data_IF_502239107001
#
_entry.id   IF_502239107001
#
_cell.length_a   1.000
_cell.length_b   1.000
_cell.length_c   1.000
_cell.angle_alpha   90.00
_cell.angle_beta   90.00
_cell.angle_gamma   90.00
#
_symmetry.space_group_name_H-M   'P 1'
#
loop_
_entity.id
_entity.type
_entity.pdbx_description
1 polymer ?
#
# COMPACT_ATOMS: atom_id res chain seq x y z
N UNK A 1 -4.41 2.42 10.68
CA UNK A 1 -4.12 3.89 10.68
C UNK A 1 -4.99 3.94 8.91
N UNK A 2 -6.41 5.00 9.07
CA UNK A 2 -6.86 5.07 7.95
C UNK A 2 -6.43 6.34 6.83
N UNK A 3 -6.62 6.21 5.53
CA UNK A 3 -5.66 7.01 4.81
C UNK A 3 -6.32 6.72 3.34
N UNK A 4 -5.49 7.48 2.75
CA UNK A 4 -6.20 6.58 1.14
C UNK A 4 -5.21 6.84 0.80
N UNK A 5 -5.57 5.48 -0.17
CA UNK A 5 -4.35 4.72 -1.09
C UNK A 5 -4.68 5.71 -2.45
N UNK A 6 -3.10 5.73 -3.53
CA UNK A 6 -3.50 5.95 -4.93
C UNK A 6 -2.65 5.41 -5.27
N UNK A 7 -3.24 4.90 -6.67
CA UNK A 7 -2.23 4.24 -7.59
C UNK A 7 -2.01 4.98 -8.73
N UNK A 8 -0.89 4.72 -9.24
CA UNK A 8 -0.38 5.31 -10.41
C UNK A 8 0.61 4.76 -11.24
N UNK A 9 0.81 5.24 -12.62
CA UNK A 9 1.99 4.49 -13.09
C UNK A 9 3.24 4.96 -12.72
N UNK A 10 3.26 6.00 -12.00
CA UNK A 10 4.75 6.38 -11.22
C UNK A 10 4.74 5.66 -10.20
N UNK A 11 3.70 5.09 -8.99
CA UNK A 11 3.59 4.22 -8.19
C UNK A 11 2.51 4.50 -7.11
N UNK A 12 2.72 4.68 -6.27
CA UNK A 12 1.84 4.25 -5.12
C UNK A 12 1.87 5.16 -4.00
N UNK A 13 0.70 6.23 -3.90
CA UNK A 13 0.60 6.79 -3.05
C UNK A 13 0.04 6.45 -1.53
N UNK A 14 0.61 6.71 -0.35
CA UNK A 14 -0.80 6.92 0.70
C UNK A 14 -0.85 7.99 1.57
N UNK A 15 -1.96 8.27 1.84
CA UNK A 15 -1.93 9.42 2.84
C UNK A 15 -2.38 8.99 4.40
N UNK A 16 -2.15 9.37 5.59
CA UNK A 16 -2.69 8.71 6.60
C UNK A 16 -3.69 10.18 6.84
N UNK A 17 -4.87 9.97 6.94
CA UNK A 17 -6.13 10.89 7.22
C UNK A 17 -5.64 11.18 8.54
N UNK A 18 -5.49 10.90 9.27
CA UNK A 18 -5.03 11.36 10.58
C UNK A 18 -4.30 12.49 11.08
N UNK A 19 -2.83 11.97 10.43
CA UNK A 19 -1.68 12.82 10.37
C UNK A 19 -1.53 13.65 9.42
N UNK A 20 -1.81 13.75 8.26
CA UNK A 20 -1.53 13.99 7.20
C UNK A 20 -0.09 13.41 6.30
N UNK A 21 0.66 12.68 7.26
CA UNK A 21 1.77 11.88 6.39
C UNK A 21 1.27 10.98 5.05
N UNK A 22 2.22 11.86 4.24
CA UNK A 22 2.17 11.24 2.66
C UNK A 22 3.39 10.28 2.64
N UNK A 23 2.78 8.97 2.08
CA UNK A 23 4.03 8.04 1.59
C UNK A 23 4.27 7.90 0.04
N UNK A 24 4.91 7.86 -0.38
CA UNK A 24 5.14 7.86 -2.08
C UNK A 24 5.97 6.37 -2.46
N UNK A 25 5.70 5.76 -2.98
CA UNK A 25 6.57 4.71 -3.32
C UNK A 25 6.02 4.72 -4.88
N UNK A 26 8.03 4.58 -5.42
CA UNK A 26 8.38 4.37 -7.09
C UNK A 26 7.57 3.32 -7.57
N UNK A 27 7.33 3.28 -8.35
CA UNK A 27 7.33 2.03 -9.11
C UNK A 27 8.00 0.97 -9.77
N UNK A 28 9.34 1.94 -9.49
CA UNK A 28 10.67 1.19 -9.80
C UNK A 28 11.53 0.83 -8.35
N UNK A 29 10.63 0.53 -7.35
CA UNK A 29 11.44 0.28 -6.60
C UNK A 29 10.39 -0.77 -5.66
N UNK A 30 9.59 -0.67 -6.50
CA UNK A 30 8.49 -2.46 -6.08
C UNK A 30 9.17 -3.45 -6.67
N UNK A 31 9.53 -4.18 -5.16
CA UNK A 31 10.05 -5.71 -6.10
C UNK A 31 8.84 -6.96 -5.61
N UNK A 32 7.85 -6.75 -5.40
CA UNK A 32 7.07 -7.57 -5.00
C UNK A 32 5.48 -7.36 -4.63
N UNK A 33 4.37 -7.80 -5.12
CA UNK A 33 3.12 -7.55 -4.27
C UNK A 33 2.12 -8.61 -4.47
N UNK A 34 1.74 -8.72 -3.02
CA UNK A 34 0.89 -9.87 -2.81
C UNK A 34 -0.11 -9.64 -2.06
N UNK A 35 -1.44 -10.15 -3.25
CA UNK A 35 -2.55 -9.93 -2.40
C UNK A 35 -2.98 -10.92 -1.54
N UNK A 36 -3.59 -11.09 -0.48
CA UNK A 36 -3.97 -11.91 0.29
C UNK A 36 -4.94 -11.59 1.71
N UNK A 37 -5.65 -12.56 1.71
CA UNK A 37 -6.86 -12.63 3.01
C UNK A 37 -6.57 -11.90 3.93
N UNK A 38 -6.99 -10.84 4.91
CA UNK A 38 -6.42 -10.54 5.99
C UNK A 38 -7.79 -10.41 7.21
N UNK A 39 -7.80 -10.03 8.25
CA UNK A 39 -8.38 -9.61 9.81
C UNK A 39 -9.72 -8.52 8.50
N UNK A 40 -9.73 -8.02 8.23
CA UNK A 40 -10.76 -7.38 7.39
C UNK A 40 -10.68 -7.26 6.17
N UNK A 41 -11.22 -8.48 5.26
CA UNK A 41 -11.33 -8.43 3.86
C UNK A 41 -10.08 -8.82 3.39
N UNK A 42 -9.45 -8.19 1.91
CA UNK A 42 -8.19 -8.23 1.78
C UNK A 42 -7.18 -7.62 1.93
N UNK A 43 -6.11 -7.35 1.86
CA UNK A 43 -4.71 -6.59 1.77
C UNK A 43 -3.63 -6.92 0.32
N UNK A 44 -3.38 -5.59 0.03
CA UNK A 44 -1.73 -6.04 -0.42
C UNK A 44 -0.66 -5.86 0.38
N UNK A 45 0.27 -6.44 0.60
CA UNK A 45 1.42 -6.60 0.96
C UNK A 45 2.56 -6.42 0.07
N UNK A 46 3.28 -5.24 -0.13
CA UNK A 46 4.19 -4.63 -1.29
C UNK A 46 5.43 -4.81 -0.32
N UNK A 47 6.68 -5.34 -0.91
CA UNK A 47 8.03 -5.43 -0.66
C UNK A 47 8.42 -3.95 -2.09
N UNK A 48 9.64 -3.68 -0.96
CA UNK A 48 10.47 -2.66 -2.14
C UNK A 48 11.46 -3.77 -2.02
N UNK A 49 12.44 -2.84 -3.01
CA UNK A 49 13.98 -2.97 -3.34
C UNK A 49 14.95 -3.08 -2.72
N UNK A 50 14.61 -1.94 -1.82
CA UNK A 50 15.02 -1.39 -0.18
C UNK A 50 15.04 -2.34 0.72
N UNK A 51 13.72 -3.42 0.86
CA UNK A 51 13.11 -4.32 2.06
C UNK A 51 12.47 -4.18 2.99
N UNK A 52 12.31 -2.61 2.56
CA UNK A 52 10.99 -2.19 3.22
C UNK A 52 9.43 -2.88 2.95
N UNK A 53 8.85 -3.04 3.99
CA UNK A 53 7.51 -3.98 3.99
C UNK A 53 6.16 -2.79 4.04
N UNK A 54 5.42 -2.59 3.14
CA UNK A 54 4.13 -1.86 3.49
C UNK A 54 3.06 -2.90 3.21
N UNK A 55 2.00 -2.26 3.76
CA UNK A 55 0.95 -3.29 4.21
C UNK A 55 -0.30 -2.21 4.29
N UNK A 56 -1.50 -2.65 3.00
CA UNK A 56 -2.67 -1.97 2.95
C UNK A 56 -3.58 -2.70 3.07
N UNK A 57 -4.45 -2.95 4.48
CA UNK A 57 -5.62 -3.71 4.61
C UNK A 57 -7.10 -2.74 4.65
N UNK A 58 -8.07 -3.87 4.15
CA UNK A 58 -9.98 -3.33 4.22
C UNK A 58 -10.50 -3.76 3.21
N UNK A 59 -9.43 -3.94 1.95
CA UNK A 59 -10.35 -3.84 0.70
C UNK A 59 -11.17 -4.92 0.35
N UNK A 60 -12.24 -4.85 -0.39
CA UNK A 60 -13.01 -5.38 -0.51
C UNK A 60 -12.48 -6.37 -1.45
N UNK A 61 -13.36 -7.43 -1.61
CA UNK A 61 -12.88 -8.97 -2.54
C UNK A 61 -13.63 -8.27 -3.95
N UNK A 62 -14.27 -7.33 -3.96
CA UNK A 62 -15.31 -7.07 -5.31
C UNK A 62 -15.86 -5.78 -4.94
#
# INVERSE_FOLDING_TARGET
NDGRLRLSRAGLMYKNNKTGKVENISAADIAEVVWRRVALGHGIKLLTNGGHVYKYDGFRET
#
